data_IF_792882948655
#
_entry.id   IF_792882948655
#
_cell.length_a   1.000
_cell.length_b   1.000
_cell.length_c   1.000
_cell.angle_alpha   90.00
_cell.angle_beta   90.00
_cell.angle_gamma   90.00
#
_symmetry.space_group_name_H-M   'P 1'
#
loop_
_entity.id
_entity.type
_entity.pdbx_description
1 polymer ?
#
# COMPACT_ATOMS: atom_id res chain seq x y z
N UNK A 1 48.72 -31.82 -57.17
CA UNK A 1 46.92 -31.55 -56.92
C UNK A 1 46.85 -30.29 -55.86
N UNK A 2 46.41 -29.34 -56.34
CA UNK A 2 46.01 -28.05 -55.54
C UNK A 2 46.52 -27.53 -54.30
N UNK A 3 46.95 -26.19 -53.80
CA UNK A 3 46.70 -24.74 -54.12
C UNK A 3 44.84 -23.95 -53.76
N UNK A 4 45.44 -22.90 -53.39
CA UNK A 4 43.66 -22.04 -52.72
C UNK A 4 43.15 -21.55 -51.67
N UNK A 5 43.76 -20.83 -51.11
CA UNK A 5 42.98 -19.29 -50.51
C UNK A 5 42.12 -19.64 -48.78
N UNK A 6 41.59 -19.14 -48.44
CA UNK A 6 42.09 -17.10 -48.17
C UNK A 6 41.33 -16.83 -46.82
N UNK A 7 42.04 -15.43 -46.48
CA UNK A 7 41.66 -14.62 -44.94
C UNK A 7 40.17 -14.52 -44.74
N UNK A 8 40.15 -14.45 -43.91
CA UNK A 8 38.49 -13.32 -43.34
C UNK A 8 39.25 -12.94 -41.67
N UNK A 9 39.54 -11.53 -41.47
CA UNK A 9 38.59 -10.90 -40.69
C UNK A 9 38.41 -10.73 -39.25
N UNK A 10 39.62 -9.91 -38.40
CA UNK A 10 38.71 -8.57 -37.61
C UNK A 10 37.33 -9.01 -36.89
N UNK A 11 37.41 -9.32 -35.62
CA UNK A 11 36.96 -8.34 -35.11
C UNK A 11 37.04 -8.52 -33.61
N UNK A 12 37.98 -7.22 -32.98
CA UNK A 12 38.10 -6.66 -31.95
C UNK A 12 36.49 -6.39 -31.36
N UNK A 13 36.05 -6.43 -30.19
CA UNK A 13 35.16 -6.08 -29.13
C UNK A 13 35.59 -6.11 -27.87
N UNK A 14 36.69 -5.30 -27.98
CA UNK A 14 36.56 -4.25 -26.32
C UNK A 14 35.28 -3.08 -27.12
N UNK A 15 34.68 -3.06 -27.15
CA UNK A 15 33.97 -2.24 -27.09
C UNK A 15 32.48 -1.88 -26.70
N UNK A 16 32.04 -0.87 -26.06
CA UNK A 16 31.11 -0.36 -25.25
C UNK A 16 31.00 -0.72 -23.22
N UNK A 17 31.83 0.02 -23.36
CA UNK A 17 31.91 1.65 -22.60
C UNK A 17 30.89 1.74 -21.56
N UNK A 18 31.12 2.69 -20.55
CA UNK A 18 30.30 3.14 -19.70
C UNK A 18 29.55 4.57 -19.86
N UNK A 19 28.34 3.98 -20.67
CA UNK A 19 27.88 4.93 -20.96
C UNK A 19 26.24 4.33 -20.81
N UNK A 20 25.46 4.18 -19.45
CA UNK A 20 23.75 4.32 -19.65
C UNK A 20 23.53 4.84 -17.91
N UNK A 21 24.46 5.29 -17.06
CA UNK A 21 23.75 5.97 -16.09
C UNK A 21 22.55 6.77 -17.07
N UNK A 22 21.58 6.66 -17.84
CA UNK A 22 20.32 6.76 -18.27
C UNK A 22 19.45 6.13 -18.86
N UNK A 23 19.09 4.66 -18.57
CA UNK A 23 17.99 4.31 -18.46
C UNK A 23 16.97 4.62 -16.91
N UNK A 24 17.03 5.81 -16.54
CA UNK A 24 15.55 6.41 -16.32
C UNK A 24 14.24 6.25 -17.16
N UNK A 25 14.34 5.08 -17.64
CA UNK A 25 12.92 4.69 -18.59
C UNK A 25 12.24 5.01 -17.34
N UNK A 26 11.25 5.94 -16.90
CA UNK A 26 10.26 6.32 -16.65
C UNK A 26 9.17 5.03 -16.66
N UNK A 27 9.58 4.26 -16.18
CA UNK A 27 8.15 2.93 -16.06
C UNK A 27 6.90 3.93 -16.11
N UNK A 28 6.33 4.78 -16.93
CA UNK A 28 5.07 4.74 -17.13
C UNK A 28 4.07 4.51 -16.47
N UNK A 29 3.61 4.93 -15.10
CA UNK A 29 2.80 4.46 -14.13
C UNK A 29 1.94 4.55 -14.44
N UNK A 30 0.90 3.06 -15.69
CA UNK A 30 -0.09 3.24 -15.95
C UNK A 30 -1.23 2.92 -14.59
N UNK A 31 -1.84 4.38 -14.58
CA UNK A 31 -3.18 3.41 -13.85
C UNK A 31 -3.57 2.73 -14.05
N UNK A 32 -3.89 1.88 -13.37
CA UNK A 32 -5.17 0.78 -13.89
C UNK A 32 -6.04 0.36 -13.03
N UNK A 33 -6.00 1.63 -12.14
CA UNK A 33 -7.74 1.71 -11.92
C UNK A 33 -7.67 3.44 -11.53
N UNK A 34 -7.50 4.36 -12.54
CA UNK A 34 -7.58 6.04 -12.50
C UNK A 34 -9.21 6.17 -11.78
N UNK A 35 -10.28 5.46 -11.94
CA UNK A 35 -11.63 5.95 -11.15
C UNK A 35 -11.10 5.24 -9.55
N UNK A 36 -10.49 4.26 -9.23
CA UNK A 36 -10.42 3.53 -7.98
C UNK A 36 -9.45 4.82 -7.04
N UNK A 37 -8.56 5.43 -8.11
CA UNK A 37 -7.32 6.92 -7.45
C UNK A 37 -8.50 8.03 -7.25
N UNK A 38 -9.67 8.12 -8.41
CA UNK A 38 -10.58 9.42 -8.32
C UNK A 38 -10.97 8.83 -7.16
N UNK A 39 -11.94 8.07 -6.67
CA UNK A 39 -12.89 8.03 -5.90
C UNK A 39 -11.95 7.87 -4.24
N UNK A 40 -10.96 7.69 -4.39
CA UNK A 40 -10.32 7.68 -3.14
C UNK A 40 -10.32 9.31 -2.57
N UNK A 41 -9.79 9.84 -3.11
CA UNK A 41 -9.23 11.73 -3.39
C UNK A 41 -10.42 11.80 -3.30
N UNK A 42 -11.66 12.04 -4.42
CA UNK A 42 -12.95 12.49 -4.37
C UNK A 42 -13.75 13.07 -3.08
N UNK A 43 -14.20 11.79 -2.44
CA UNK A 43 -14.66 11.35 -1.17
C UNK A 43 -14.06 12.17 0.23
N UNK A 44 -12.25 12.45 -0.04
CA UNK A 44 -11.80 12.85 1.21
C UNK A 44 -11.59 14.23 0.72
N UNK A 45 -11.71 15.03 -0.44
CA UNK A 45 -11.94 16.48 -0.76
C UNK A 45 -13.15 16.60 -0.28
N UNK A 46 -14.52 16.14 -0.63
CA UNK A 46 -15.79 16.30 -0.38
C UNK A 46 -15.91 16.48 0.96
N UNK A 47 -15.39 15.85 1.92
CA UNK A 47 -15.61 15.77 3.65
C UNK A 47 -15.11 17.16 4.02
N UNK A 48 -13.70 17.58 3.39
CA UNK A 48 -13.07 18.73 3.68
C UNK A 48 -13.50 20.15 3.31
N UNK A 49 -14.27 20.23 1.68
CA UNK A 49 -15.11 21.31 1.33
C UNK A 49 -16.43 21.32 2.38
N UNK A 50 -17.20 20.31 2.38
CA UNK A 50 -18.41 20.45 3.54
C UNK A 50 -17.95 20.66 4.45
N UNK A 51 -16.96 20.27 5.59
CA UNK A 51 -16.79 21.05 6.61
C UNK A 51 -16.13 22.62 6.65
N UNK A 52 -15.55 23.15 5.60
CA UNK A 52 -15.13 24.57 5.85
C UNK A 52 -16.25 25.16 5.02
N UNK A 53 -17.48 24.61 4.09
CA UNK A 53 -18.35 24.83 3.56
C UNK A 53 -19.60 25.71 4.87
N UNK A 54 -19.77 24.34 5.58
CA UNK A 54 -20.69 24.31 7.04
C UNK A 54 -20.06 24.97 7.83
N UNK A 55 -18.67 25.50 8.23
CA UNK A 55 -18.12 26.67 8.64
C UNK A 55 -18.45 28.08 8.33
N UNK A 56 -18.76 27.92 7.08
CA UNK A 56 -18.64 29.60 6.64
C UNK A 56 -20.06 29.52 6.27
N UNK A 57 -20.81 28.52 5.10
CA UNK A 57 -22.12 29.29 4.75
C UNK A 57 -23.44 29.04 5.39
N UNK A 58 -23.31 27.58 6.48
CA UNK A 58 -24.58 26.92 6.22
C UNK A 58 -24.60 27.09 8.70
N UNK A 59 -26.19 27.70 8.65
CA UNK A 59 -26.71 27.78 10.05
C UNK A 59 -27.25 26.75 10.76
N UNK A 60 -27.42 25.75 10.04
CA UNK A 60 -27.87 23.98 9.97
C UNK A 60 -26.55 23.29 10.68
N UNK A 61 -26.32 22.99 11.77
CA UNK A 61 -25.15 23.18 12.59
C UNK A 61 -25.57 21.35 12.62
N UNK A 62 -26.53 20.72 12.60
CA UNK A 62 -26.55 19.06 12.47
C UNK A 62 -26.53 18.53 11.46
N UNK A 63 -27.50 19.36 10.30
CA UNK A 63 -27.28 18.36 9.52
C UNK A 63 -26.14 18.54 8.80
N UNK A 64 -25.13 19.95 8.74
CA UNK A 64 -23.41 19.57 8.72
C UNK A 64 -23.08 18.53 8.57
N UNK A 65 -22.93 18.67 10.05
CA UNK A 65 -22.30 17.60 11.30
C UNK A 65 -22.82 15.73 10.64
N UNK A 66 -24.28 16.04 10.58
CA UNK A 66 -24.77 14.26 9.78
C UNK A 66 -23.83 14.01 8.70
N UNK A 67 -24.35 14.74 7.81
CA UNK A 67 -23.38 14.97 6.19
C UNK A 67 -22.21 14.22 6.16
N UNK A 68 -21.24 15.49 7.21
CA UNK A 68 -19.36 15.31 7.35
C UNK A 68 -19.73 13.73 8.39
N UNK A 69 -20.04 12.65 9.57
CA UNK A 69 -20.00 11.56 9.65
C UNK A 69 -20.51 10.48 8.45
N UNK A 70 -21.16 11.22 7.60
CA UNK A 70 -21.83 9.73 6.54
C UNK A 70 -20.35 9.75 5.19
N UNK A 71 -20.30 11.13 4.92
CA UNK A 71 -18.98 11.24 4.43
C UNK A 71 -17.46 10.45 5.14
N UNK A 72 -17.42 10.86 6.08
CA UNK A 72 -16.34 9.98 6.45
C UNK A 72 -16.62 8.24 6.90
N UNK A 73 -17.86 7.77 6.85
CA UNK A 73 -18.17 6.56 7.15
C UNK A 73 -17.49 5.95 5.62
N UNK A 74 -18.37 6.53 5.13
CA UNK A 74 -18.22 6.18 3.15
C UNK A 74 -16.99 6.37 2.90
N UNK A 75 -15.95 7.32 3.38
CA UNK A 75 -14.20 7.16 3.21
C UNK A 75 -14.10 6.06 3.87
N UNK A 76 -14.43 5.44 5.18
CA UNK A 76 -13.48 4.50 5.88
C UNK A 76 -13.79 3.34 5.18
N UNK A 77 -15.09 2.87 4.79
CA UNK A 77 -15.55 1.80 4.04
C UNK A 77 -14.67 1.89 2.68
N UNK A 78 -15.08 2.73 2.21
CA UNK A 78 -14.24 2.41 0.82
C UNK A 78 -12.77 1.90 0.57
N UNK A 79 -12.33 3.25 1.99
CA UNK A 79 -11.27 2.88 2.06
C UNK A 79 -10.62 0.97 2.73
N UNK A 80 -11.12 0.72 3.59
CA UNK A 80 -11.35 -0.60 4.43
C UNK A 80 -11.28 -1.62 3.20
N UNK A 81 -12.23 -1.58 2.61
CA UNK A 81 -12.93 -2.50 1.31
C UNK A 81 -12.30 -2.96 -0.24
N UNK A 82 -12.58 -1.38 -0.63
CA UNK A 82 -12.39 -1.22 -1.87
C UNK A 82 -11.19 -0.47 -2.52
N UNK A 83 -10.33 0.77 -1.71
CA UNK A 83 -9.41 1.03 -2.17
C UNK A 83 -8.27 -0.02 -1.36
N UNK A 84 -8.26 -0.18 -0.95
CA UNK A 84 -6.67 -0.89 0.08
C UNK A 84 -6.75 -2.15 -0.78
N UNK A 85 -7.89 -2.80 -1.23
CA UNK A 85 -7.62 -4.65 -1.83
C UNK A 85 -7.36 -4.41 -3.35
N UNK A 86 -7.48 -3.36 -4.02
CA UNK A 86 -7.70 -2.67 -5.42
C UNK A 86 -5.94 -2.33 -5.69
N UNK A 87 -6.09 -1.05 -4.78
CA UNK A 87 -4.61 -0.16 -5.01
C UNK A 87 -3.50 -0.61 -4.16
N UNK A 88 -3.28 -1.56 -3.12
CA UNK A 88 -2.18 -1.94 -2.74
C UNK A 88 -2.76 -3.56 -2.54
N UNK A 89 -3.80 -4.00 -2.46
CA UNK A 89 -3.55 -5.81 -2.27
C UNK A 89 -3.79 -6.02 -0.34
N UNK A 90 -3.97 -5.09 0.10
CA UNK A 90 -4.14 -4.72 1.39
C UNK A 90 -5.77 -5.33 2.18
N UNK A 91 -5.44 -6.63 3.50
CA UNK A 91 -6.85 -6.24 3.42
C UNK A 91 -6.73 -6.71 5.06
N UNK A 92 -7.21 -6.26 6.34
CA UNK A 92 -7.70 -6.13 7.53
C UNK A 92 -8.56 -6.49 8.39
N UNK A 93 -9.22 -7.18 8.82
CA UNK A 93 -10.46 -7.76 9.65
C UNK A 93 -9.86 -8.02 10.86
N UNK A 94 -11.02 -8.52 11.98
CA UNK A 94 -11.04 -8.85 13.16
C UNK A 94 -11.93 -9.90 13.01
N UNK A 95 -11.25 -11.45 13.34
CA UNK A 95 -11.80 -12.44 14.19
C UNK A 95 -11.98 -12.65 15.44
N UNK A 96 -13.25 -13.24 15.55
CA UNK A 96 -13.87 -13.12 16.82
C UNK A 96 -13.84 -15.09 16.88
N UNK A 97 -13.20 -15.60 17.87
CA UNK A 97 -13.09 -16.91 17.95
C UNK A 97 -14.47 -17.56 18.38
N UNK A 98 -14.46 -19.39 18.53
CA UNK A 98 -15.45 -19.93 19.92
C UNK A 98 -15.98 -19.25 21.24
N UNK A 99 -14.01 -19.24 21.51
CA UNK A 99 -13.62 -18.70 22.64
C UNK A 99 -14.25 -17.02 22.99
N UNK A 100 -14.86 -16.37 22.04
CA UNK A 100 -14.94 -14.50 22.46
C UNK A 100 -13.61 -14.19 22.32
N UNK A 101 -12.46 -14.52 21.51
CA UNK A 101 -11.41 -13.90 21.81
C UNK A 101 -10.72 -13.72 20.19
N UNK A 102 -10.59 -11.99 20.09
CA UNK A 102 -9.80 -11.44 18.85
C UNK A 102 -8.81 -11.37 18.20
N UNK A 103 -9.02 -12.20 17.24
CA UNK A 103 -8.10 -12.40 16.40
C UNK A 103 -7.88 -11.42 14.89
N UNK A 104 -6.85 -10.42 14.96
CA UNK A 104 -6.91 -9.47 14.34
C UNK A 104 -5.90 -10.16 13.08
N UNK A 105 -6.35 -10.13 11.73
CA UNK A 105 -5.77 -11.01 10.77
C UNK A 105 -5.75 -9.83 9.81
N UNK A 106 -4.52 -9.59 8.96
CA UNK A 106 -3.47 -8.83 8.52
C UNK A 106 -3.05 -9.20 7.20
N UNK A 107 -3.58 -9.15 5.89
CA UNK A 107 -3.52 -9.88 4.56
C UNK A 107 -3.07 -8.64 3.81
N UNK A 108 -1.91 -9.34 2.66
CA UNK A 108 -1.00 -8.89 2.12
C UNK A 108 -0.81 -9.89 0.77
N UNK A 109 -1.15 -8.72 -0.30
CA UNK A 109 -1.04 -9.85 -1.62
C UNK A 109 0.00 -10.21 -2.29
N UNK A 110 0.62 -11.38 -2.20
CA UNK A 110 1.72 -11.70 -2.68
C UNK A 110 2.35 -11.02 -4.01
N UNK A 111 3.20 -10.55 -4.51
CA UNK A 111 3.33 -9.92 -6.22
C UNK A 111 4.06 -10.67 -6.72
N UNK A 112 3.22 -12.25 -7.24
CA UNK A 112 3.60 -13.07 -7.42
C UNK A 112 4.08 -12.89 -9.16
N UNK A 113 5.29 -13.14 -9.63
CA UNK A 113 6.36 -13.58 -10.56
C UNK A 113 5.66 -13.70 -12.14
N UNK A 114 4.52 -14.78 -12.07
CA UNK A 114 3.94 -15.41 -12.78
C UNK A 114 2.05 -14.78 -12.69
N UNK A 115 1.45 -14.20 -13.41
CA UNK A 115 0.35 -14.30 -14.04
C UNK A 115 -0.89 -13.43 -13.35
N UNK A 116 -0.66 -12.71 -12.81
CA UNK A 116 -1.98 -11.64 -12.31
C UNK A 116 -1.68 -10.65 -11.67
N UNK A 117 -2.01 -9.38 -12.89
CA UNK A 117 -2.09 -7.94 -12.43
C UNK A 117 -1.33 -7.39 -11.55
N UNK A 118 0.02 -7.44 -11.48
CA UNK A 118 1.40 -6.55 -10.89
C UNK A 118 0.58 -5.02 -9.87
N UNK A 119 0.08 -4.97 -9.08
CA UNK A 119 -0.62 -3.45 -8.39
C UNK A 119 0.45 -2.48 -8.80
N UNK A 120 -0.14 -1.68 -9.50
CA UNK A 120 0.66 -0.10 -10.31
C UNK A 120 1.42 -0.06 -9.08
N UNK A 121 2.71 0.76 -9.09
CA UNK A 121 3.62 1.37 -7.92
C UNK A 121 2.41 2.96 -7.87
N UNK A 122 2.54 3.44 -8.73
CA UNK A 122 1.68 5.04 -8.61
C UNK A 122 0.46 4.69 -7.67
N UNK A 123 -0.44 3.37 -7.87
CA UNK A 123 -1.71 3.41 -7.40
C UNK A 123 -1.73 3.44 -5.95
N UNK A 124 -0.14 2.32 -5.54
CA UNK A 124 0.52 2.10 -3.99
C UNK A 124 0.40 3.61 -3.42
N UNK A 125 1.39 4.12 -4.17
CA UNK A 125 1.99 5.59 -3.67
C UNK A 125 0.84 6.33 -3.63
N UNK A 126 -0.08 6.56 -4.66
CA UNK A 126 -1.41 7.41 -4.15
C UNK A 126 -2.31 7.19 -3.18
N UNK A 127 -2.54 5.98 -3.17
CA UNK A 127 -2.79 5.37 -1.51
C UNK A 127 -2.46 5.87 -0.24
N UNK A 128 -1.23 5.59 -0.27
CA UNK A 128 -0.25 5.61 1.08
C UNK A 128 0.03 7.48 1.04
N UNK A 129 -0.27 7.89 0.19
CA UNK A 129 0.04 9.60 0.28
C UNK A 129 -1.19 10.28 0.50
N UNK A 130 -2.29 9.42 0.12
CA UNK A 130 -4.17 9.77 0.96
C UNK A 130 -4.25 9.39 1.72
N UNK A 131 -3.88 8.04 2.24
CA UNK A 131 -3.82 7.20 3.57
C UNK A 131 -3.29 8.03 4.90
N UNK A 132 -2.23 8.76 4.14
CA UNK A 132 -1.34 9.59 5.22
C UNK A 132 -1.52 11.32 5.57
N UNK A 133 -2.08 12.03 4.47
CA UNK A 133 -2.47 13.01 4.12
C UNK A 133 -3.37 13.58 4.83
N UNK A 134 -4.86 12.71 4.87
CA UNK A 134 -5.45 13.07 5.34
C UNK A 134 -5.92 12.82 6.77
N UNK A 135 -5.67 12.02 7.49
CA UNK A 135 -5.35 11.92 8.72
C UNK A 135 -4.98 13.24 9.40
N UNK A 136 -3.28 13.63 9.11
CA UNK A 136 -2.74 14.47 9.26
C UNK A 136 -3.62 15.97 8.96
N UNK A 137 -4.41 16.16 7.89
CA UNK A 137 -5.30 17.20 7.97
C UNK A 137 -6.47 17.09 9.23
N UNK A 138 -7.34 16.06 9.21
CA UNK A 138 -8.05 15.79 10.42
C UNK A 138 -7.29 16.46 11.76
N UNK A 139 -6.14 16.12 11.76
CA UNK A 139 -5.42 16.18 12.66
C UNK A 139 -5.04 18.07 12.87
N UNK A 140 -5.23 18.37 12.18
CA UNK A 140 -4.82 20.00 12.08
C UNK A 140 -6.04 20.13 12.28
N UNK A 141 -7.28 20.36 12.05
CA UNK A 141 -8.64 20.59 12.20
C UNK A 141 -8.86 20.05 13.57
N UNK A 142 -8.50 19.09 14.70
CA UNK A 142 -8.74 18.74 15.70
C UNK A 142 -7.85 20.19 16.85
N UNK A 143 -6.94 20.52 16.46
CA UNK A 143 -5.83 21.10 16.93
C UNK A 143 -6.69 22.55 16.79
N UNK A 144 -6.70 23.26 15.48
CA UNK A 144 -7.82 24.33 15.69
C UNK A 144 -8.98 24.62 16.43
N UNK A 145 -10.17 23.34 15.97
CA UNK A 145 -10.98 23.39 16.86
C UNK A 145 -11.36 23.49 18.32
N UNK A 146 -9.85 22.62 19.13
CA UNK A 146 -9.26 22.43 20.36
C UNK A 146 -9.48 23.81 20.71
N UNK A 147 -8.22 24.74 20.20
CA UNK A 147 -7.70 25.90 20.48
C UNK A 147 -8.85 26.75 20.06
N UNK A 148 -9.41 26.86 19.65
CA UNK A 148 -10.58 27.94 18.62
C UNK A 148 -11.80 27.82 19.94
N UNK A 149 -11.99 26.80 20.83
CA UNK A 149 -13.15 26.28 21.74
C UNK A 149 -14.33 25.69 21.11
N UNK A 150 -14.24 25.79 20.06
CA UNK A 150 -15.35 24.87 19.38
C UNK A 150 -16.20 23.55 19.53
N UNK A 151 -16.22 23.02 20.76
CA UNK A 151 -16.54 22.20 21.30
C UNK A 151 -17.69 21.69 20.40
N UNK A 152 -18.61 22.31 20.25
CA UNK A 152 -19.92 21.27 18.93
C UNK A 152 -19.10 20.73 17.80
N UNK A 153 -17.93 21.41 17.27
CA UNK A 153 -17.24 20.73 16.09
C UNK A 153 -16.13 19.46 16.42
N UNK A 154 -15.72 19.94 17.96
CA UNK A 154 -14.40 18.86 18.44
C UNK A 154 -15.20 17.19 17.72
N UNK A 155 -16.23 17.01 17.92
CA UNK A 155 -16.92 15.57 18.31
C UNK A 155 -16.64 15.22 16.55
N UNK A 156 -17.17 15.76 15.74
CA UNK A 156 -16.77 15.37 14.20
C UNK A 156 -15.70 15.33 14.09
N UNK A 157 -14.41 16.21 14.89
CA UNK A 157 -13.35 16.10 14.40
C UNK A 157 -11.89 15.18 14.70
N UNK A 158 -12.57 14.63 16.34
CA UNK A 158 -12.44 13.08 16.95
C UNK A 158 -12.63 12.44 15.92
N UNK A 159 -13.64 12.09 15.92
CA UNK A 159 -14.47 11.11 14.88
C UNK A 159 -13.66 11.15 13.47
N UNK A 160 -13.40 12.15 12.37
CA UNK A 160 -12.23 11.95 11.86
C UNK A 160 -11.28 11.79 11.85
N UNK A 161 -10.37 11.70 13.04
CA UNK A 161 -8.76 11.36 13.74
C UNK A 161 -9.32 9.76 13.87
N UNK A 162 -10.04 9.38 14.46
CA UNK A 162 -10.13 8.23 14.57
C UNK A 162 -10.74 7.13 13.50
N UNK A 163 -11.58 7.33 12.81
CA UNK A 163 -12.02 6.40 11.27
C UNK A 163 -10.44 6.23 10.50
N UNK A 164 -10.16 7.67 10.37
CA UNK A 164 -8.66 7.82 9.49
C UNK A 164 -7.42 7.58 10.36
N UNK A 165 -7.58 7.20 11.56
CA UNK A 165 -6.53 6.75 11.74
C UNK A 165 -6.52 5.06 12.02
N UNK A 166 -7.90 4.29 12.50
CA UNK A 166 -8.14 3.05 12.77
C UNK A 166 -7.67 2.52 11.06
N UNK A 167 -7.85 3.24 9.74
CA UNK A 167 -7.39 2.51 8.75
C UNK A 167 -5.67 2.38 8.32
N UNK A 168 -5.23 3.83 8.89
CA UNK A 168 -3.86 4.19 8.99
C UNK A 168 -3.27 2.80 9.80
N UNK A 169 -3.63 2.47 10.68
CA UNK A 169 -3.04 1.57 11.62
C UNK A 169 -2.92 0.33 11.21
N UNK A 170 -4.13 -0.04 10.61
CA UNK A 170 -4.47 -1.23 9.90
C UNK A 170 -3.56 -1.37 8.51
N UNK A 171 -3.33 -0.91 7.68
CA UNK A 171 -2.61 -0.87 6.28
C UNK A 171 -1.46 -0.94 6.96
N UNK A 172 -0.84 -0.06 7.55
CA UNK A 172 0.74 0.19 8.08
C UNK A 172 1.23 -1.58 8.90
N UNK A 173 0.30 -2.07 9.92
CA UNK A 173 0.46 -3.70 10.32
C UNK A 173 0.43 -4.58 9.29
N UNK A 174 -0.51 -4.10 7.86
CA UNK A 174 -0.66 -5.19 7.36
C UNK A 174 1.00 -5.43 6.46
N UNK A 175 1.61 -3.80 6.37
CA UNK A 175 2.82 -3.57 5.54
C UNK A 175 3.65 -4.30 6.30
N UNK A 176 3.79 -3.89 7.26
CA UNK A 176 5.19 -4.05 8.10
C UNK A 176 4.95 -5.86 8.24
N UNK A 177 3.83 -6.31 8.33
CA UNK A 177 3.31 -7.81 8.99
C UNK A 177 3.97 -8.61 7.29
N UNK A 178 3.63 -8.25 6.65
CA UNK A 178 3.96 -8.67 4.97
C UNK A 178 5.75 -8.87 4.91
N UNK A 179 6.09 -7.76 5.08
CA UNK A 179 7.94 -7.71 5.12
C UNK A 179 8.21 -8.52 5.85
N UNK A 180 8.27 -8.94 7.36
CA UNK A 180 8.59 -9.37 7.82
C UNK A 180 8.31 -10.93 7.48
N UNK A 181 6.74 -11.51 7.15
CA UNK A 181 6.50 -12.82 6.45
C UNK A 181 7.44 -12.75 5.38
N UNK A 182 8.09 -11.97 4.62
CA UNK A 182 8.16 -12.36 3.45
C UNK A 182 10.02 -12.66 3.93
N UNK A 183 10.75 -11.80 4.85
CA UNK A 183 12.20 -12.12 5.20
C UNK A 183 12.45 -13.61 5.56
N UNK A 184 11.32 -13.96 6.46
CA UNK A 184 11.26 -15.07 7.69
C UNK A 184 11.42 -16.44 6.37
N UNK A 185 10.31 -16.56 5.67
CA UNK A 185 10.31 -17.19 4.71
C UNK A 185 11.68 -17.37 4.10
N UNK A 186 12.33 -16.58 3.41
CA UNK A 186 12.94 -15.95 2.59
C UNK A 186 14.55 -17.05 3.22
N UNK A 187 14.54 -16.39 4.32
CA UNK A 187 15.33 -17.27 5.22
C UNK A 187 15.76 -18.49 5.80
N UNK A 188 14.42 -19.24 5.73
CA UNK A 188 13.60 -20.64 5.90
C UNK A 188 14.31 -21.23 4.65
N UNK A 189 14.13 -20.68 3.77
CA UNK A 189 14.01 -21.46 2.34
C UNK A 189 16.07 -21.37 1.62
N UNK A 190 16.39 -20.35 2.22
CA UNK A 190 18.06 -20.24 2.55
C UNK A 190 18.41 -21.50 3.48
N UNK A 191 18.25 -21.13 4.29
CA UNK A 191 18.76 -22.08 5.63
C UNK A 191 18.88 -23.93 5.34
N UNK A 192 17.17 -23.90 4.47
CA UNK A 192 17.14 -25.53 4.10
C UNK A 192 18.01 -25.43 3.03
N UNK A 193 18.38 -24.81 1.78
CA UNK A 193 19.58 -24.89 0.95
C UNK A 193 20.83 -25.00 1.04
N UNK A 194 21.05 -24.60 2.84
CA UNK A 194 22.41 -24.35 3.03
C UNK A 194 22.53 -26.03 3.94
N UNK A 195 21.25 -26.11 4.30
CA UNK A 195 21.74 -27.70 5.39
C UNK A 195 21.57 -28.92 4.39
N UNK A 196 20.59 -28.62 3.28
CA UNK A 196 20.46 -29.38 1.93
C UNK A 196 22.69 -29.76 1.35
N UNK A 197 23.20 -28.37 1.64
CA UNK A 197 24.57 -28.66 1.00
C UNK A 197 25.94 -29.72 2.10
N UNK A 198 24.97 -29.53 3.69
CA UNK A 198 25.69 -30.30 4.51
C UNK A 198 25.66 -31.48 4.75
N UNK A 199 24.59 -32.09 4.63
CA UNK A 199 23.87 -33.17 4.99
C UNK A 199 25.38 -34.44 4.03
N UNK A 200 26.10 -35.23 4.39
CA UNK A 200 26.53 -35.88 4.04
C UNK A 200 25.86 -37.11 3.50
N UNK A 201 26.12 -38.24 2.67
CA UNK A 201 25.50 -38.81 2.03
C UNK A 201 25.56 -40.25 3.11
N UNK A 202 25.38 -40.34 4.98
CA UNK A 202 25.75 -41.76 5.29
C UNK A 202 24.39 -42.57 5.31
N UNK A 203 24.07 -43.35 3.74
CA UNK A 203 22.74 -44.24 3.96
C UNK A 203 23.43 -44.86 2.70
N UNK A 204 24.43 -45.55 2.72
CA UNK A 204 24.61 -46.63 1.76
C UNK A 204 25.69 -47.85 2.84
N UNK A 205 25.48 -48.27 3.73
CA UNK A 205 26.32 -48.92 4.40
C UNK A 205 25.31 -50.15 5.56
N UNK A 206 24.45 -50.61 4.97
CA UNK A 206 23.91 -51.62 5.33
C UNK A 206 24.24 -53.04 4.68
N UNK A 207 24.97 -53.76 4.46
CA UNK A 207 25.53 -55.30 3.94
C UNK A 207 25.93 -56.10 5.26
#
# INVERSE_FOLDING_TARGET
MLRQDSNDETEDVSLFDGEDEMSKKSKKSRIKHPIASFCHLFFRVSAIIVYLLCELLSNSYIACMVTIILLLSCDFWAVKNVTGRLMVGLRWWNQVDDDGKSHWVFEARKASARGRKAISEAESRIFWLGLITCPLLWVIFAFTALFSFKVKWLAVVIMGVALQGANLYGYIRCKVGSRKNLTSAATFYLGRQFLRQTTPKDDQAVS
#
